data_IF_587247615297
#
_entry.id   IF_587247615297
#
_cell.length_a   1.000
_cell.length_b   1.000
_cell.length_c   1.000
_cell.angle_alpha   90.00
_cell.angle_beta   90.00
_cell.angle_gamma   90.00
#
_symmetry.space_group_name_H-M   'P 1'
#
loop_
_entity.id
_entity.type
_entity.pdbx_description
1 polymer ?
#
# COMPACT_ATOMS: atom_id res chain seq x y z
N UNK A 1 9.27 11.13 -17.76
CA UNK A 1 9.00 10.95 -17.05
C UNK A 1 8.40 11.50 -15.69
N UNK A 2 7.10 11.78 -15.80
CA UNK A 2 6.06 12.52 -14.76
C UNK A 2 6.73 12.64 -13.41
N UNK A 3 6.43 13.56 -12.41
CA UNK A 3 6.90 13.37 -11.08
C UNK A 3 5.87 14.05 -9.86
N UNK A 4 5.50 12.70 -9.12
CA UNK A 4 4.28 13.66 -8.17
C UNK A 4 4.67 13.57 -7.08
N UNK A 5 4.32 14.81 -6.26
CA UNK A 5 4.64 15.31 -4.73
C UNK A 5 3.72 13.99 -4.17
N UNK A 6 3.98 13.93 -2.86
CA UNK A 6 2.88 14.11 -1.38
C UNK A 6 3.34 14.09 -0.16
N UNK A 7 2.71 15.01 0.98
CA UNK A 7 3.33 14.72 1.93
C UNK A 7 3.92 13.56 2.64
N UNK A 8 2.91 12.13 2.49
CA UNK A 8 2.86 11.03 2.92
C UNK A 8 2.83 9.70 1.81
N UNK A 9 3.64 9.23 1.65
CA UNK A 9 3.56 8.30 0.31
C UNK A 9 3.49 7.12 1.21
N UNK A 10 3.25 6.00 1.00
CA UNK A 10 2.85 4.87 1.39
C UNK A 10 2.79 3.68 0.36
N UNK A 11 3.79 2.73 0.57
CA UNK A 11 4.66 1.91 -0.35
C UNK A 11 3.92 0.26 0.08
N UNK A 12 3.07 -0.39 -0.73
CA UNK A 12 2.61 -1.72 -0.43
C UNK A 12 0.92 -1.56 0.07
N UNK A 13 -0.11 -2.56 -0.94
CA UNK A 13 -1.58 -2.38 -0.68
C UNK A 13 -1.75 -3.60 -0.30
N UNK A 14 -1.15 -4.06 0.83
CA UNK A 14 -1.64 -5.05 1.51
C UNK A 14 -2.66 -4.16 2.75
N UNK A 15 -2.81 -5.31 3.86
CA UNK A 15 -3.54 -4.71 5.16
C UNK A 15 -3.09 -3.86 5.78
N UNK A 16 -1.64 -3.28 5.82
CA UNK A 16 -0.52 -2.83 6.62
C UNK A 16 -0.75 -0.78 5.64
N UNK A 17 -0.71 -0.86 4.30
CA UNK A 17 -0.99 -0.46 3.36
C UNK A 17 -2.04 0.49 3.91
N UNK A 18 -2.63 -0.19 3.30
CA UNK A 18 -4.31 0.70 3.37
C UNK A 18 -4.67 0.97 5.01
N UNK A 19 -4.30 0.16 6.08
CA UNK A 19 -4.31 0.77 7.39
C UNK A 19 -3.82 2.28 7.35
N UNK A 20 -2.43 2.15 7.07
CA UNK A 20 -2.17 3.53 7.16
C UNK A 20 -2.71 4.48 6.30
N UNK A 21 -2.88 4.54 5.41
CA UNK A 21 -3.46 5.50 4.04
C UNK A 21 -4.73 5.97 5.01
N UNK A 22 -5.85 4.70 5.57
CA UNK A 22 -7.04 5.12 6.27
C UNK A 22 -6.45 6.25 7.25
N UNK A 23 -5.55 5.77 8.43
CA UNK A 23 -5.13 7.11 9.00
C UNK A 23 -4.30 8.03 8.85
N UNK A 24 -3.84 8.27 7.95
CA UNK A 24 -3.37 9.34 7.07
C UNK A 24 -4.04 10.02 6.52
N UNK A 25 -4.90 9.74 5.66
CA UNK A 25 -6.15 10.57 5.39
C UNK A 25 -7.06 10.96 6.05
N UNK A 26 -7.60 10.16 7.35
CA UNK A 26 -8.11 11.26 7.91
C UNK A 26 -7.87 12.41 8.82
N UNK A 27 -6.54 12.02 8.86
CA UNK A 27 -5.92 13.19 9.59
C UNK A 27 -5.27 14.38 8.78
N UNK A 28 -5.95 14.42 7.34
CA UNK A 28 -5.61 14.80 6.37
C UNK A 28 -4.90 15.30 5.87
N UNK A 29 -4.04 14.27 5.52
CA UNK A 29 -2.41 14.55 4.97
C UNK A 29 -2.14 14.29 3.51
N UNK A 30 -3.70 13.63 2.83
CA UNK A 30 -3.64 13.44 1.37
C UNK A 30 -2.77 12.08 0.83
N UNK A 31 -2.46 11.28 1.74
CA UNK A 31 -1.67 10.18 1.55
C UNK A 31 -1.78 9.72 -0.13
N UNK A 32 -0.36 9.80 -0.64
CA UNK A 32 -0.57 8.62 -2.11
C UNK A 32 0.23 7.34 -1.80
N UNK A 33 -0.63 6.14 -1.66
CA UNK A 33 -0.24 4.89 -1.87
C UNK A 33 0.32 4.28 -2.98
N UNK A 34 1.08 3.25 -3.15
CA UNK A 34 1.59 2.79 -4.58
C UNK A 34 1.73 1.17 -3.78
N UNK A 35 0.61 0.60 -5.23
CA UNK A 35 0.30 -0.34 -4.64
C UNK A 35 1.44 -1.57 -4.83
N UNK A 36 2.39 -1.80 -5.61
CA UNK A 36 3.33 -2.28 -5.87
C UNK A 36 3.02 -3.47 -7.62
N UNK A 37 3.88 -4.40 -7.18
CA UNK A 37 3.44 -5.24 -8.67
C UNK A 37 2.24 -6.07 -7.99
N UNK A 38 1.62 -6.55 -6.45
CA UNK A 38 0.86 -7.18 -6.06
C UNK A 38 -0.41 -7.05 -5.05
N UNK A 39 -0.93 -5.82 -5.66
CA UNK A 39 -2.08 -5.14 -5.22
C UNK A 39 -2.96 -5.96 -4.04
N UNK A 40 -3.04 -5.55 -2.97
CA UNK A 40 -4.00 -6.70 -2.01
C UNK A 40 -2.80 -7.63 -1.25
N UNK A 41 -1.64 -8.03 -1.73
CA UNK A 41 -0.54 -8.48 -1.02
C UNK A 41 -0.96 -9.72 -0.97
N UNK A 42 -0.63 -10.57 -0.28
CA UNK A 42 -0.85 -12.39 0.16
C UNK A 42 -2.19 -12.51 0.15
N UNK A 43 -3.22 -11.65 0.91
CA UNK A 43 -4.54 -12.02 1.27
C UNK A 43 -5.23 -11.86 -0.30
N UNK A 44 -4.77 -11.39 -1.11
CA UNK A 44 -5.30 -11.73 -2.71
C UNK A 44 -5.68 -13.11 -3.20
N UNK A 45 -4.66 -13.92 -2.51
CA UNK A 45 -3.90 -15.59 -2.82
C UNK A 45 -4.55 -16.36 -1.51
N UNK A 46 -5.01 -15.59 -0.21
CA UNK A 46 -5.67 -16.64 0.95
C UNK A 46 -7.00 -16.25 0.54
N UNK A 47 -7.64 -17.85 0.58
CA UNK A 47 -9.36 -17.85 0.45
C UNK A 47 -9.59 -17.81 1.97
N UNK A 48 -9.63 -18.25 3.00
CA UNK A 48 -10.13 -18.02 3.97
C UNK A 48 -9.54 -17.45 5.50
N UNK A 49 -9.75 -16.08 5.87
CA UNK A 49 -9.01 -15.04 7.03
C UNK A 49 -9.64 -15.32 8.14
N UNK A 50 -9.17 -15.99 9.20
CA UNK A 50 -10.04 -16.14 10.53
C UNK A 50 -9.43 -15.17 11.37
N UNK A 51 -8.47 -14.50 11.28
CA UNK A 51 -7.46 -14.24 12.26
C UNK A 51 -7.96 -12.11 11.70
N UNK A 52 -8.57 -11.59 11.05
CA UNK A 52 -8.78 -10.60 10.94
C UNK A 52 -10.24 -9.88 12.41
N UNK A 53 -9.41 -9.26 13.12
CA UNK A 53 -10.17 -8.52 14.41
C UNK A 53 -11.75 -8.21 13.46
N UNK A 54 -12.92 -8.51 14.47
CA UNK A 54 -13.98 -7.43 13.74
C UNK A 54 -14.57 -8.87 12.61
N UNK A 55 -14.10 -9.70 11.85
CA UNK A 55 -14.75 -10.90 11.05
C UNK A 55 -15.07 -11.79 11.81
N UNK A 56 -16.02 -12.17 12.85
CA UNK A 56 -15.85 -13.48 13.44
C UNK A 56 -16.29 -14.66 13.09
N UNK A 57 -16.62 -14.51 11.92
CA UNK A 57 -16.92 -15.53 11.27
C UNK A 57 -16.21 -15.93 10.12
N UNK A 58 -14.67 -15.27 9.91
CA UNK A 58 -14.02 -15.50 9.24
C UNK A 58 -14.50 -14.15 7.66
N UNK A 59 -13.38 -14.15 7.19
CA UNK A 59 -13.80 -13.79 5.44
C UNK A 59 -12.32 -14.15 4.43
N UNK A 60 -13.02 -13.96 3.39
CA UNK A 60 -12.32 -14.41 1.95
C UNK A 60 -11.54 -13.17 2.04
N UNK A 61 -9.88 -13.42 1.75
CA UNK A 61 -8.73 -12.97 1.86
C UNK A 61 -9.58 -11.62 0.29
N UNK A 62 -9.49 -11.83 -0.83
CA UNK A 62 -9.90 -11.02 -1.45
C UNK A 62 -11.08 -9.71 -1.59
N UNK A 63 -12.00 -10.24 -0.41
CA UNK A 63 -12.95 -9.61 -0.10
C UNK A 63 -12.52 -8.89 0.87
N UNK A 64 -11.79 -8.82 1.89
CA UNK A 64 -11.34 -7.70 2.84
C UNK A 64 -10.40 -6.86 2.27
N UNK A 65 -9.75 -7.77 1.45
CA UNK A 65 -8.21 -6.84 0.60
C UNK A 65 -9.31 -5.09 -0.09
N UNK A 66 -10.67 -5.43 -0.62
CA UNK A 66 -11.27 -4.96 -1.26
C UNK A 66 -11.87 -4.13 -0.62
N UNK A 67 -12.50 -4.75 0.48
CA UNK A 67 -13.01 -3.49 2.22
C UNK A 67 -12.20 -2.24 2.29
N UNK A 68 -10.74 -3.00 2.71
CA UNK A 68 -9.52 -1.71 3.04
C UNK A 68 -9.64 -0.98 1.74
N UNK A 69 -9.53 -1.26 0.47
CA UNK A 69 -9.74 -0.37 -0.36
C UNK A 69 -10.48 0.27 -0.40
N UNK A 70 -11.48 0.22 -0.42
CA UNK A 70 -12.79 0.91 -0.22
C UNK A 70 -12.95 2.03 0.84
N UNK A 71 -12.78 1.36 1.69
CA UNK A 71 -12.36 2.20 2.70
C UNK A 71 -11.00 3.25 3.35
N UNK A 72 -10.47 2.84 2.23
CA UNK A 72 -8.91 4.01 2.04
C UNK A 72 -9.57 5.12 1.23
N UNK A 73 -10.32 4.95 0.06
CA UNK A 73 -10.65 5.81 -0.60
C UNK A 73 -11.82 6.96 -0.46
N UNK A 74 -12.78 6.16 0.17
CA UNK A 74 -13.88 6.97 1.07
C UNK A 74 -13.06 8.18 2.10
N UNK A 75 -11.94 7.92 2.43
CA UNK A 75 -11.08 9.23 2.90
C UNK A 75 -10.05 10.19 1.80
N UNK A 76 -10.50 9.50 0.89
CA UNK A 76 -9.40 10.38 -0.22
C UNK A 76 -8.07 10.19 -0.46
N UNK A 77 -7.86 8.72 0.05
CA UNK A 77 -6.62 8.52 -0.26
C UNK A 77 -6.44 8.24 -2.02
N UNK A 78 -5.17 8.88 -2.46
CA UNK A 78 -5.02 8.82 -3.76
C UNK A 78 -3.96 7.18 -4.08
N UNK A 79 -4.29 6.18 -4.92
CA UNK A 79 -3.44 5.45 -5.65
C UNK A 79 -3.25 5.02 -7.03
N UNK A 80 -1.36 4.47 -6.83
CA UNK A 80 -1.55 4.40 -8.47
C UNK A 80 -0.84 2.79 -7.90
N UNK A 81 -0.79 2.85 -9.36
CA UNK A 81 -0.09 1.15 -9.68
C UNK A 81 1.12 1.37 -10.39
N UNK A 82 1.93 0.90 -9.20
CA UNK A 82 3.27 1.47 -9.70
C UNK A 82 3.94 0.47 -8.81
N UNK A 83 5.45 0.04 -9.56
CA UNK A 83 6.41 -0.51 -8.70
C UNK A 83 7.31 -0.09 -8.25
N UNK A 84 8.15 0.46 -7.61
CA UNK A 84 9.29 1.49 -6.85
C UNK A 84 10.49 0.53 -6.77
N UNK A 85 11.40 0.44 -7.51
CA UNK A 85 12.56 -0.31 -7.71
C UNK A 85 13.51 0.55 -6.85
N UNK A 86 13.99 2.13 -6.60
CA UNK A 86 15.02 2.76 -6.56
C UNK A 86 13.97 3.80 -5.52
N UNK A 87 14.68 4.14 -4.17
CA UNK A 87 14.59 5.29 -3.23
C UNK A 87 15.94 5.79 -2.96
N UNK A 88 15.91 7.07 -2.87
CA UNK A 88 16.47 8.26 -2.40
C UNK A 88 16.11 8.67 -1.27
N UNK A 89 16.67 8.10 0.06
CA UNK A 89 16.35 8.66 1.26
C UNK A 89 17.29 9.48 2.05
N UNK A 90 18.61 10.09 1.41
CA UNK A 90 19.65 10.53 1.57
C UNK A 90 19.14 12.39 1.94
N UNK A 91 18.27 12.58 1.62
CA UNK A 91 17.94 14.13 1.86
C UNK A 91 16.17 14.14 1.61
N UNK A 92 15.75 15.08 2.09
CA UNK A 92 14.26 15.81 2.25
C UNK A 92 14.04 16.38 0.91
N UNK A 93 12.95 16.65 0.15
CA UNK A 93 11.94 15.62 0.10
C UNK A 93 12.96 14.18 0.17
N UNK A 94 12.48 12.81 -0.27
CA UNK A 94 12.47 11.47 -0.32
C UNK A 94 11.95 11.41 -1.62
N UNK A 95 12.86 10.67 -2.73
CA UNK A 95 12.74 10.36 -3.92
C UNK A 95 13.33 9.10 -4.21
N UNK A 96 11.57 8.50 -4.96
CA UNK A 96 11.33 7.46 -5.81
C UNK A 96 10.83 7.33 -6.97
N UNK A 97 11.46 6.01 -7.68
CA UNK A 97 11.47 5.64 -8.42
C UNK A 97 10.60 4.65 -9.61
N UNK A 98 9.66 4.85 -9.96
CA UNK A 98 8.52 3.88 -10.34
C UNK A 98 9.23 3.12 -11.64
N UNK A 99 8.60 2.34 -12.33
CA UNK A 99 8.29 1.93 -13.77
C UNK A 99 7.90 2.84 -14.61
N UNK A 100 6.96 3.52 -13.86
CA UNK A 100 5.92 4.53 -14.52
C UNK A 100 5.91 6.20 -14.43
N UNK A 101 6.76 6.39 -13.11
CA UNK A 101 6.69 7.62 -12.61
C UNK A 101 7.76 7.84 -11.66
N UNK A 102 8.07 8.78 -11.32
CA UNK A 102 8.72 9.16 -10.32
C UNK A 102 7.83 9.94 -8.82
N UNK A 103 8.28 9.56 -7.75
CA UNK A 103 7.31 10.71 -6.82
C UNK A 103 8.65 11.14 -5.25
N UNK A 104 8.07 11.61 -5.24
CA UNK A 104 8.82 12.76 -4.26
C UNK A 104 7.95 13.20 -2.63
N UNK A 105 8.30 12.87 -1.54
CA UNK A 105 7.54 12.73 -0.51
C UNK A 105 8.05 13.52 0.96
N UNK A 106 7.29 14.02 1.78
CA UNK A 106 8.11 14.10 2.99
C UNK A 106 8.24 13.34 3.85
N UNK A 107 7.12 12.39 3.55
CA UNK A 107 7.28 11.05 4.86
C UNK A 107 6.77 9.99 4.34
N UNK A 108 7.81 8.83 4.40
CA UNK A 108 7.39 7.67 3.95
C UNK A 108 7.42 6.28 4.82
N UNK A 109 6.27 5.59 4.05
CA UNK A 109 5.79 4.33 5.19
C UNK A 109 5.80 3.18 4.29
N UNK A 110 6.98 2.16 4.67
CA UNK A 110 7.11 1.10 3.78
C UNK A 110 6.46 -0.08 4.72
N UNK A 111 5.50 -0.82 3.58
CA UNK A 111 4.70 -1.45 4.22
C UNK A 111 4.43 -2.22 3.16
N UNK A 112 5.40 -3.02 2.46
CA UNK A 112 5.55 -3.75 1.74
C UNK A 112 5.63 -5.41 1.68
N UNK A 113 5.17 -5.60 2.70
CA UNK A 113 4.65 -6.99 2.59
C UNK A 113 6.15 -7.83 2.69
N UNK A 114 5.50 -9.16 2.67
CA UNK A 114 6.42 -10.64 2.47
C UNK A 114 5.75 -11.20 1.24
N UNK A 115 6.66 -11.87 0.49
CA UNK A 115 6.01 -13.09 -0.06
C UNK A 115 6.68 -14.50 -0.29
N UNK A 116 5.93 -15.15 -0.26
CA UNK A 116 6.55 -16.72 0.29
C UNK A 116 7.41 -17.23 -0.89
N UNK A 117 8.93 -17.79 0.13
CA UNK A 117 9.81 -18.32 -0.82
C UNK A 117 9.66 -19.88 -1.10
N UNK A 118 9.08 -20.22 -1.86
CA UNK A 118 9.11 -21.55 -2.34
C UNK A 118 10.70 -22.55 -2.65
N UNK A 119 10.66 -23.14 -1.81
CA UNK A 119 11.94 -24.10 -2.32
C UNK A 119 11.50 -24.95 -3.47
N UNK A 120 12.46 -24.98 -4.25
CA UNK A 120 12.06 -25.42 -5.67
C UNK A 120 12.40 -26.82 -5.58
N UNK A 121 11.49 -27.66 -5.23
CA UNK A 121 11.28 -28.98 -5.15
C UNK A 121 11.11 -29.95 -6.08
#
# INVERSE_FOLDING_TARGET
MTTQHAKVLILGSGPAGYTAAIYAARANLHPLLVTGMAQGGQLMTTTEVDNWPADVDGVQGPDLMQRFQAHAERFKTDTVFDHIHTADLSARPFRLTGDNASYTCDSLIIATGASAKYLGL
#
